data_IF_275846277196
#
_entry.id   IF_275846277196
#
_cell.length_a   1.000
_cell.length_b   1.000
_cell.length_c   1.000
_cell.angle_alpha   90.00
_cell.angle_beta   90.00
_cell.angle_gamma   90.00
#
_symmetry.space_group_name_H-M   'P 1'
#
loop_
_entity.id
_entity.type
_entity.pdbx_description
1 polymer ?
#
# COMPACT_ATOMS: atom_id res chain seq x y z
N UNK A 1 -4.10 22.93 37.37
CA UNK A 1 -4.28 23.45 35.94
C UNK A 1 -3.77 24.75 35.48
N UNK A 2 -2.97 25.10 36.40
CA UNK A 2 -2.32 26.18 35.47
C UNK A 2 -1.06 26.00 34.91
N UNK A 3 -0.36 24.38 35.24
CA UNK A 3 0.89 24.57 34.64
C UNK A 3 0.46 24.03 33.05
N UNK A 4 -0.40 23.47 32.92
CA UNK A 4 -0.66 22.85 31.30
C UNK A 4 -1.24 24.03 30.75
N UNK A 5 -1.81 25.14 31.12
CA UNK A 5 -1.85 26.17 29.96
C UNK A 5 -0.62 27.09 29.47
N UNK A 6 0.31 26.86 30.11
CA UNK A 6 2.43 27.89 30.21
C UNK A 6 2.44 26.87 29.03
N UNK A 7 2.68 25.43 29.15
CA UNK A 7 3.14 24.99 28.16
C UNK A 7 2.32 24.66 26.52
N UNK A 8 1.05 24.66 26.90
CA UNK A 8 0.73 24.91 25.59
C UNK A 8 1.16 26.32 24.51
N UNK A 9 0.45 27.54 25.36
CA UNK A 9 1.43 28.69 24.65
C UNK A 9 2.72 28.55 24.47
N UNK A 10 3.58 28.05 24.67
CA UNK A 10 4.96 27.87 24.74
C UNK A 10 5.13 27.22 23.10
N UNK A 11 4.57 26.00 23.08
CA UNK A 11 4.30 25.05 21.71
C UNK A 11 4.03 25.97 20.84
N UNK A 12 2.81 26.62 20.63
CA UNK A 12 2.08 27.25 19.93
C UNK A 12 2.89 28.59 19.43
N UNK A 13 3.60 29.30 20.33
CA UNK A 13 4.95 30.44 19.91
C UNK A 13 6.28 29.88 19.13
N UNK A 14 6.74 28.94 19.31
CA UNK A 14 7.63 28.14 18.73
C UNK A 14 7.34 27.79 17.22
N UNK A 15 6.31 27.08 16.75
CA UNK A 15 5.95 26.71 15.41
C UNK A 15 5.04 28.28 14.80
N UNK A 16 4.54 29.02 14.99
CA UNK A 16 4.39 30.05 14.54
C UNK A 16 5.69 30.99 14.01
N UNK A 17 6.67 31.04 14.89
CA UNK A 17 8.05 31.49 14.84
C UNK A 17 8.97 30.83 13.52
N UNK A 18 8.67 29.66 13.79
CA UNK A 18 9.67 28.63 12.50
C UNK A 18 8.75 29.03 11.07
N UNK A 19 7.43 29.28 11.74
CA UNK A 19 6.62 29.43 10.06
C UNK A 19 7.26 30.49 9.23
N UNK A 20 7.07 31.63 10.19
CA UNK A 20 7.07 33.07 9.88
C UNK A 20 9.23 32.69 9.45
N UNK A 21 9.76 32.61 9.32
CA UNK A 21 10.93 31.99 9.56
C UNK A 21 11.07 31.13 7.88
N UNK A 22 10.20 30.35 8.01
CA UNK A 22 10.39 29.46 6.61
C UNK A 22 9.99 30.33 5.58
N UNK A 23 8.86 31.43 5.36
CA UNK A 23 7.75 32.60 4.23
C UNK A 23 9.19 33.52 4.35
N UNK A 24 9.84 33.58 5.23
CA UNK A 24 10.38 34.83 4.84
C UNK A 24 11.95 34.51 4.67
N UNK A 25 12.65 33.48 4.59
CA UNK A 25 13.48 32.44 4.00
C UNK A 25 13.02 32.45 2.52
N UNK A 26 11.94 31.75 2.46
CA UNK A 26 11.37 31.54 0.95
C UNK A 26 11.28 32.75 0.20
N UNK A 27 10.02 33.61 0.63
CA UNK A 27 10.38 35.05 -0.02
C UNK A 27 11.94 35.76 -0.53
N UNK A 28 12.86 35.67 0.33
CA UNK A 28 13.59 36.33 0.30
C UNK A 28 14.30 35.37 -1.26
N UNK A 29 14.19 34.31 -1.44
CA UNK A 29 14.94 33.46 -2.52
C UNK A 29 14.03 33.62 -3.52
N UNK A 30 12.58 33.93 -3.55
CA UNK A 30 11.82 34.32 -4.73
C UNK A 30 12.27 35.65 -5.13
N UNK A 31 12.48 36.41 -4.35
CA UNK A 31 13.03 37.77 -4.97
C UNK A 31 14.05 37.88 -5.91
N UNK A 32 15.22 37.08 -5.12
CA UNK A 32 16.56 36.62 -5.57
C UNK A 32 16.07 36.23 -7.23
N UNK A 33 15.59 35.13 -7.34
CA UNK A 33 14.63 34.38 -8.29
C UNK A 33 14.12 35.50 -9.52
N UNK A 34 13.14 35.95 -9.15
CA UNK A 34 12.77 37.18 -9.76
C UNK A 34 14.06 38.19 -10.57
N UNK A 35 14.92 38.41 -9.75
CA UNK A 35 15.71 39.53 -10.49
C UNK A 35 17.09 38.39 -11.19
N UNK A 36 17.16 36.98 -10.80
CA UNK A 36 17.86 36.05 -12.07
C UNK A 36 17.31 35.89 -12.94
N UNK A 37 16.10 35.69 -13.54
CA UNK A 37 14.95 35.48 -14.45
C UNK A 37 14.44 36.86 -14.93
N UNK A 38 14.51 37.90 -14.23
CA UNK A 38 14.53 39.02 -15.20
C UNK A 38 15.95 39.61 -16.16
N UNK A 39 17.24 38.58 -15.87
CA UNK A 39 18.21 38.86 -16.38
C UNK A 39 18.24 37.58 -17.55
N UNK A 40 17.75 36.47 -17.09
CA UNK A 40 17.16 35.96 -18.45
C UNK A 40 16.35 36.16 -19.61
N UNK A 41 15.52 36.92 -19.33
CA UNK A 41 14.46 37.59 -20.13
C UNK A 41 15.32 38.18 -21.35
N UNK A 42 16.10 39.40 -20.19
CA UNK A 42 17.26 39.83 -21.11
C UNK A 42 17.82 39.42 -21.57
N UNK A 43 18.39 38.40 -21.99
CA UNK A 43 19.23 37.58 -22.41
C UNK A 43 18.71 37.06 -23.80
N UNK A 44 17.22 36.08 -23.50
CA UNK A 44 16.38 35.84 -24.43
C UNK A 44 16.11 36.77 -25.84
N UNK A 45 15.75 37.55 -24.90
CA UNK A 45 15.34 38.49 -26.01
C UNK A 45 16.37 39.70 -26.80
N UNK A 46 17.93 39.25 -26.33
CA UNK A 46 19.20 39.71 -27.24
C UNK A 46 19.49 38.68 -28.06
N UNK A 47 18.79 37.58 -27.77
CA UNK A 47 19.28 36.38 -28.90
C UNK A 47 17.82 35.77 -29.41
N UNK A 48 16.91 36.82 -29.69
CA UNK A 48 15.93 36.22 -30.25
C UNK A 48 15.32 34.92 -30.04
N UNK A 49 15.31 34.25 -28.62
CA UNK A 49 14.70 33.17 -27.90
C UNK A 49 13.39 33.27 -27.24
N UNK A 50 12.07 33.70 -28.26
CA UNK A 50 11.31 34.11 -27.71
C UNK A 50 10.06 33.43 -26.70
N UNK A 51 10.12 32.22 -27.39
CA UNK A 51 9.54 30.83 -26.51
C UNK A 51 10.03 30.90 -25.41
N UNK A 52 11.23 30.76 -25.13
CA UNK A 52 12.17 30.71 -23.68
C UNK A 52 11.66 31.76 -22.72
N UNK A 53 11.65 33.05 -23.57
CA UNK A 53 11.33 34.42 -23.04
C UNK A 53 9.80 34.24 -22.49
N UNK A 54 8.95 33.85 -23.21
CA UNK A 54 7.72 33.42 -22.98
C UNK A 54 7.89 32.71 -21.46
N UNK A 55 8.06 31.76 -21.38
CA UNK A 55 7.61 30.36 -20.23
C UNK A 55 8.84 31.36 -18.78
N UNK A 56 9.63 31.56 -19.11
CA UNK A 56 11.02 32.71 -18.41
C UNK A 56 9.51 33.82 -17.56
N UNK A 57 9.16 35.00 -18.09
CA UNK A 57 7.59 35.77 -17.85
C UNK A 57 6.48 34.99 -17.16
N UNK A 58 5.92 33.98 -17.55
CA UNK A 58 4.74 33.25 -17.16
C UNK A 58 5.35 32.45 -15.78
N UNK A 59 6.59 32.49 -15.71
CA UNK A 59 7.01 31.74 -13.89
C UNK A 59 7.29 33.29 -13.13
N UNK A 60 8.02 34.32 -13.64
CA UNK A 60 7.74 35.52 -13.30
C UNK A 60 6.65 36.17 -13.01
N UNK A 61 5.35 35.84 -13.86
CA UNK A 61 3.76 36.18 -13.14
C UNK A 61 3.23 35.16 -12.15
N UNK A 62 3.69 34.00 -11.83
CA UNK A 62 3.57 33.47 -10.80
C UNK A 62 4.18 33.18 -10.03
N UNK A 63 5.03 34.10 -9.90
CA UNK A 63 6.47 34.56 -8.81
C UNK A 63 5.57 36.11 -8.39
N UNK A 64 5.56 37.06 -9.27
CA UNK A 64 4.94 38.42 -9.00
C UNK A 64 3.78 38.40 -10.27
N UNK A 65 2.42 38.26 -9.84
CA UNK A 65 1.67 38.23 -10.60
C UNK A 65 1.07 39.90 -11.39
N UNK A 66 1.95 41.06 -10.97
CA UNK A 66 1.77 42.09 -11.26
C UNK A 66 3.11 42.76 -11.60
N UNK A 67 3.76 41.86 -12.26
CA UNK A 67 5.24 41.63 -12.80
C UNK A 67 5.13 42.94 -14.18
N UNK A 68 4.74 44.05 -14.02
CA UNK A 68 4.51 44.79 -15.60
C UNK A 68 5.84 44.50 -16.76
N UNK A 69 6.64 44.49 -16.79
CA UNK A 69 7.72 44.26 -17.47
C UNK A 69 7.28 42.03 -18.48
N UNK A 70 7.03 42.05 -17.33
CA UNK A 70 6.28 40.22 -18.15
C UNK A 70 5.13 39.99 -18.83
N UNK A 71 4.10 41.16 -17.64
CA UNK A 71 2.47 41.27 -18.73
C UNK A 71 2.65 42.32 -19.70
N UNK A 72 3.62 43.04 -20.14
CA UNK A 72 3.79 43.67 -21.62
C UNK A 72 4.42 42.46 -22.80
N UNK A 73 5.06 42.22 -21.82
CA UNK A 73 5.97 41.04 -22.87
C UNK A 73 4.62 40.18 -23.36
N UNK A 74 4.07 39.83 -22.29
CA UNK A 74 3.03 38.61 -22.85
C UNK A 74 1.98 39.04 -23.52
N UNK A 75 1.64 40.24 -23.88
CA UNK A 75 1.08 41.10 -24.70
C UNK A 75 0.09 41.43 -23.88
N UNK A 76 -0.17 41.40 -21.82
CA UNK A 76 -1.39 41.98 -21.39
C UNK A 76 -1.22 43.29 -21.70
N UNK A 77 -2.45 43.89 -21.88
CA UNK A 77 -2.58 45.61 -21.87
C UNK A 77 -3.81 46.18 -20.81
N UNK A 78 -3.07 47.54 -20.53
CA UNK A 78 -3.58 47.98 -19.09
C UNK A 78 -5.43 48.65 -19.79
N UNK A 79 -6.32 48.47 -19.13
CA UNK A 79 -7.70 49.00 -19.18
C UNK A 79 -7.80 50.26 -18.47
N UNK A 80 -8.72 50.75 -19.21
CA UNK A 80 -9.19 52.75 -18.58
C UNK A 80 -8.98 52.68 -17.01
N UNK A 81 -9.21 51.29 -16.34
CA UNK A 81 -9.43 51.28 -15.08
C UNK A 81 -7.84 50.75 -14.34
N UNK A 82 -7.02 50.67 -15.19
CA UNK A 82 -5.85 50.70 -14.93
C UNK A 82 -5.30 49.27 -14.31
N UNK A 83 -6.42 47.81 -14.90
CA UNK A 83 -6.82 46.63 -14.55
C UNK A 83 -5.68 45.91 -16.28
N UNK A 84 -5.02 44.63 -15.70
CA UNK A 84 -4.10 44.19 -17.08
C UNK A 84 -5.28 43.32 -17.38
N UNK A 85 -5.11 43.44 -18.73
CA UNK A 85 -6.05 42.35 -19.78
C UNK A 85 -5.55 41.52 -20.32
N UNK A 86 -5.90 40.16 -20.05
CA UNK A 86 -4.92 38.89 -21.29
C UNK A 86 -5.16 39.54 -23.07
N UNK A 87 -4.26 39.29 -23.68
CA UNK A 87 -4.18 39.46 -25.10
C UNK A 87 -5.65 38.97 -25.46
N UNK A 88 -6.28 39.23 -26.44
CA UNK A 88 -7.33 38.52 -27.17
C UNK A 88 -7.13 37.54 -28.08
N UNK A 89 -5.64 37.18 -28.32
CA UNK A 89 -5.33 35.96 -28.57
C UNK A 89 -4.16 35.29 -28.30
N UNK A 90 -3.56 34.74 -28.09
CA UNK A 90 -1.96 33.90 -27.59
C UNK A 90 -1.21 34.28 -28.45
N UNK A 91 -0.03 35.18 -28.15
CA UNK A 91 0.96 35.32 -29.36
C UNK A 91 2.01 33.89 -29.49
N UNK A 92 2.34 33.72 -30.97
CA UNK A 92 2.57 32.75 -31.66
C UNK A 92 4.58 32.88 -31.29
N UNK A 93 5.41 32.42 -30.41
CA UNK A 93 6.32 32.73 -30.55
C UNK A 93 7.20 31.28 -30.59
N UNK A 94 8.41 32.06 -31.29
CA UNK A 94 9.25 30.68 -32.01
C UNK A 94 10.88 31.26 -31.60
N UNK A 95 11.76 30.56 -31.76
CA UNK A 95 12.89 30.89 -30.75
C UNK A 95 13.55 30.80 -32.29
N UNK A 96 14.17 31.51 -32.87
CA UNK A 96 15.05 32.03 -34.11
C UNK A 96 16.72 31.19 -34.27
N UNK A 97 17.44 31.79 -32.96
CA UNK A 97 18.93 31.89 -32.62
C UNK A 97 19.15 30.21 -32.52
N UNK A 98 19.25 29.31 -32.84
CA UNK A 98 19.87 27.71 -32.56
C UNK A 98 20.77 27.72 -31.86
N UNK A 99 21.66 28.58 -32.29
CA UNK A 99 23.32 28.39 -30.80
C UNK A 99 22.95 28.92 -29.43
N UNK A 100 22.58 30.14 -29.50
CA UNK A 100 21.46 30.30 -28.17
C UNK A 100 20.51 29.30 -27.67
N UNK A 101 19.83 29.15 -28.94
CA UNK A 101 19.01 27.91 -27.95
C UNK A 101 19.46 26.54 -27.58
N UNK A 102 20.75 26.22 -28.12
CA UNK A 102 21.46 25.17 -27.26
C UNK A 102 21.91 25.61 -26.09
N UNK A 103 22.30 26.62 -25.53
CA UNK A 103 23.00 27.66 -24.24
C UNK A 103 21.76 27.62 -23.28
N UNK A 104 20.58 27.33 -24.08
CA UNK A 104 18.94 27.95 -23.09
C UNK A 104 18.80 27.07 -21.86
N UNK A 105 19.14 25.79 -21.84
CA UNK A 105 18.98 24.74 -20.66
C UNK A 105 20.25 25.69 -19.32
N UNK A 106 21.44 25.86 -20.09
CA UNK A 106 22.70 26.15 -19.27
C UNK A 106 22.24 27.46 -17.97
N UNK A 107 21.91 28.24 -18.74
CA UNK A 107 21.51 29.82 -18.72
C UNK A 107 20.16 29.89 -17.62
N UNK A 108 19.33 29.25 -18.12
CA UNK A 108 18.08 28.67 -16.89
C UNK A 108 18.50 27.79 -15.79
N UNK A 109 19.16 27.07 -15.95
CA UNK A 109 19.83 26.53 -14.85
C UNK A 109 20.77 27.47 -14.11
N UNK A 110 21.57 28.28 -14.28
CA UNK A 110 22.44 29.57 -13.78
C UNK A 110 21.42 30.35 -13.23
N UNK A 111 20.15 30.69 -13.84
CA UNK A 111 19.21 31.49 -13.37
C UNK A 111 18.44 31.36 -11.97
N UNK A 112 18.34 29.67 -12.19
CA UNK A 112 17.24 29.03 -10.90
C UNK A 112 18.59 28.46 -9.91
N UNK A 113 19.42 28.39 -9.75
CA UNK A 113 20.03 27.27 -8.90
C UNK A 113 20.51 27.93 -7.99
N UNK A 114 20.35 29.31 -7.73
CA UNK A 114 20.65 30.24 -5.97
C UNK A 114 19.25 29.65 -5.72
N UNK A 115 17.55 29.39 -6.47
CA UNK A 115 16.86 29.12 -5.64
C UNK A 115 16.60 28.18 -5.06
N UNK A 116 16.89 27.00 -5.70
CA UNK A 116 17.00 25.32 -5.41
C UNK A 116 18.22 25.37 -4.41
N UNK A 117 19.46 25.79 -4.20
CA UNK A 117 20.44 25.18 -3.14
C UNK A 117 19.63 26.21 -1.82
N UNK A 118 18.70 27.21 -2.38
CA UNK A 118 17.63 27.88 -0.83
C UNK A 118 17.21 27.06 -0.44
N UNK A 119 16.25 26.20 -1.24
CA UNK A 119 15.28 25.24 -1.03
C UNK A 119 16.13 24.20 -0.37
N UNK A 120 17.07 23.63 -0.73
CA UNK A 120 17.61 22.63 -0.19
C UNK A 120 18.73 22.79 0.76
N UNK A 121 18.82 24.33 0.85
CA UNK A 121 19.47 24.59 2.33
C UNK A 121 18.07 24.75 3.67
N UNK A 122 16.90 25.21 3.48
CA UNK A 122 16.04 25.13 3.89
C UNK A 122 15.48 23.31 4.46
N UNK A 123 15.57 22.35 3.49
CA UNK A 123 15.38 21.00 3.29
C UNK A 123 16.65 20.81 4.46
N UNK A 124 17.48 21.03 4.50
CA UNK A 124 18.52 20.35 5.25
C UNK A 124 18.74 20.59 6.68
N UNK A 125 18.06 22.14 7.18
CA UNK A 125 18.01 22.35 8.80
C UNK A 125 17.32 21.01 9.10
N UNK A 126 16.24 20.67 8.79
CA UNK A 126 15.52 19.63 9.65
C UNK A 126 14.48 20.00 10.13
N UNK A 127 13.81 21.32 10.50
CA UNK A 127 13.16 22.08 11.02
C UNK A 127 11.99 22.32 10.37
N UNK A 128 11.93 21.95 9.33
CA UNK A 128 10.63 22.14 8.66
C UNK A 128 9.40 21.12 8.73
N UNK A 129 7.97 21.94 8.92
CA UNK A 129 6.60 20.76 9.18
C UNK A 129 6.71 19.86 7.76
N UNK A 130 6.06 18.60 7.58
CA UNK A 130 5.53 18.16 6.52
C UNK A 130 5.27 18.67 5.42
N UNK A 131 4.24 19.94 5.41
CA UNK A 131 3.77 20.77 4.21
C UNK A 131 4.97 21.12 4.17
N UNK A 132 5.54 22.08 4.79
CA UNK A 132 6.84 23.46 4.28
C UNK A 132 8.29 22.30 3.45
N UNK A 133 8.04 21.12 3.54
CA UNK A 133 9.06 19.95 3.30
C UNK A 133 8.54 19.98 2.33
N UNK A 134 7.12 19.26 1.56
CA UNK A 134 6.57 19.08 0.45
C UNK A 134 6.92 19.92 -0.51
N UNK A 135 6.14 21.29 -0.12
CA UNK A 135 6.19 22.78 -0.73
C UNK A 135 7.68 23.31 -1.49
N UNK A 136 8.61 23.06 -0.09
CA UNK A 136 10.50 23.42 -0.82
C UNK A 136 10.43 22.50 -1.54
N UNK A 137 10.55 21.41 -1.47
CA UNK A 137 10.82 20.01 -2.62
C UNK A 137 10.03 19.96 -3.35
N UNK A 138 9.11 20.55 -3.92
CA UNK A 138 8.06 20.70 -5.25
C UNK A 138 8.78 21.66 -6.03
N UNK A 139 9.00 22.72 -5.49
CA UNK A 139 9.66 23.99 -5.76
C UNK A 139 10.52 23.73 -6.44
N UNK A 140 11.44 23.23 -5.51
CA UNK A 140 13.14 23.06 -6.17
C UNK A 140 12.99 22.20 -7.23
N UNK A 141 12.58 21.16 -7.10
CA UNK A 141 12.04 19.77 -8.19
C UNK A 141 11.71 20.21 -9.48
N UNK A 142 10.66 21.20 -9.22
CA UNK A 142 10.18 21.87 -10.73
C UNK A 142 11.40 22.94 -11.59
N UNK A 143 12.67 23.06 -10.46
CA UNK A 143 13.77 23.49 -11.31
C UNK A 143 14.78 22.89 -11.62
N UNK A 144 14.71 21.82 -10.96
CA UNK A 144 15.80 20.52 -11.14
C UNK A 144 15.26 19.62 -10.87
N UNK A 145 14.49 18.61 -11.51
CA UNK A 145 14.08 17.24 -11.04
C UNK A 145 15.02 16.19 -11.32
N UNK A 146 16.26 16.69 -11.48
CA UNK A 146 17.64 16.00 -11.33
C UNK A 146 18.82 15.74 -10.64
N UNK A 147 18.15 16.72 -9.47
CA UNK A 147 19.37 17.35 -8.48
C UNK A 147 19.48 15.78 -7.56
N UNK A 148 20.58 15.41 -7.91
CA UNK A 148 20.55 14.30 -7.08
C UNK A 148 20.55 14.70 -5.13
N UNK A 149 21.06 16.09 -5.01
CA UNK A 149 21.76 16.71 -3.44
C UNK A 149 19.74 16.65 -3.04
N UNK A 150 19.28 17.14 -3.68
CA UNK A 150 17.68 17.05 -3.51
C UNK A 150 17.13 15.44 -3.20
N UNK A 151 16.80 15.10 -3.93
CA UNK A 151 16.72 13.74 -4.00
C UNK A 151 16.99 12.75 -2.84
N UNK A 152 18.48 13.12 -2.58
CA UNK A 152 18.81 12.55 -1.11
C UNK A 152 18.28 13.28 0.22
N UNK A 153 18.16 14.27 -0.34
CA UNK A 153 17.42 15.21 1.23
C UNK A 153 15.95 14.36 1.42
N UNK A 154 15.40 14.10 0.36
CA UNK A 154 14.15 13.49 0.25
C UNK A 154 13.91 12.13 0.38
N UNK A 155 14.56 10.96 0.40
CA UNK A 155 15.53 9.97 0.78
C UNK A 155 15.14 8.96 -0.23
N UNK A 156 15.35 9.74 -1.27
CA UNK A 156 15.23 9.32 -2.70
C UNK A 156 16.31 8.60 -3.27
N UNK A 157 16.05 7.60 -3.85
CA UNK A 157 17.58 6.87 -4.75
C UNK A 157 17.09 6.71 -6.25
N UNK A 158 18.34 6.79 -7.22
CA UNK A 158 18.44 6.87 -8.41
C UNK A 158 18.15 5.32 -9.42
N UNK A 159 17.36 5.69 -9.70
CA UNK A 159 16.82 4.50 -10.69
C UNK A 159 16.81 4.52 -12.10
N UNK A 160 16.73 2.97 -12.60
CA UNK A 160 16.62 3.80 -15.00
C UNK A 160 15.50 4.41 -15.16
N UNK A 161 14.08 4.38 -14.13
CA UNK A 161 13.14 5.04 -14.08
C UNK A 161 13.14 6.64 -13.54
N UNK A 162 14.41 6.77 -12.87
CA UNK A 162 14.57 8.10 -12.47
C UNK A 162 14.76 7.76 -10.76
N UNK A 163 14.25 9.19 -10.51
CA UNK A 163 14.31 9.16 -8.90
C UNK A 163 12.98 8.17 -8.50
N UNK A 164 13.75 7.82 -7.17
CA UNK A 164 12.15 6.32 -6.69
C UNK A 164 12.59 6.47 -5.29
N UNK A 165 11.43 6.04 -4.66
CA UNK A 165 11.64 5.71 -3.21
C UNK A 165 12.79 4.15 -3.21
N UNK A 166 13.64 4.12 -2.00
CA UNK A 166 14.48 3.09 -1.80
C UNK A 166 13.38 1.71 -1.64
N UNK A 167 12.37 1.94 -1.23
CA UNK A 167 11.38 1.03 -1.01
C UNK A 167 10.70 0.54 -2.56
N UNK A 168 10.72 1.03 -3.61
CA UNK A 168 10.63 0.69 -4.82
C UNK A 168 11.16 -0.36 -5.30
N UNK A 169 12.99 -0.28 -5.10
CA UNK A 169 13.71 -0.93 -5.56
C UNK A 169 13.46 -2.05 -4.75
N UNK A 170 13.86 -1.78 -3.77
CA UNK A 170 13.66 -3.25 -2.68
C UNK A 170 12.40 -3.94 -3.12
N UNK A 171 11.18 -4.05 -3.16
CA UNK A 171 10.20 -4.30 -3.68
C UNK A 171 10.28 -5.27 -4.82
N UNK A 172 10.63 -4.85 -5.62
CA UNK A 172 11.40 -5.35 -6.89
C UNK A 172 11.90 -6.35 -6.55
N UNK A 173 12.81 -6.39 -6.16
CA UNK A 173 13.89 -7.59 -5.38
C UNK A 173 12.96 -8.65 -4.40
N UNK A 174 12.26 -8.17 -3.78
CA UNK A 174 11.99 -9.15 -2.15
C UNK A 174 11.01 -10.19 -3.18
N UNK A 175 9.65 -9.02 -4.20
CA UNK A 175 9.31 -10.16 -4.92
C UNK A 175 10.33 -11.17 -6.04
N UNK A 176 11.24 -11.47 -6.09
CA UNK A 176 11.41 -12.55 -6.74
C UNK A 176 11.96 -13.18 -5.49
N UNK A 177 12.47 -12.68 -4.10
CA UNK A 177 12.27 -13.86 -3.05
C UNK A 177 11.19 -14.48 -2.92
N UNK A 178 10.12 -13.33 -2.47
CA UNK A 178 9.24 -14.68 -2.05
C UNK A 178 8.32 -15.59 -3.26
N UNK A 179 8.92 -15.42 -4.41
CA UNK A 179 8.80 -16.40 -5.42
C UNK A 179 9.60 -17.31 -5.36
N UNK A 180 10.87 -17.65 -4.99
CA UNK A 180 11.75 -18.14 -4.57
C UNK A 180 11.02 -19.38 -3.53
N UNK A 181 11.20 -18.05 -2.55
CA UNK A 181 9.64 -18.82 -1.40
C UNK A 181 8.72 -20.03 -1.34
N UNK A 182 7.69 -19.26 -2.53
CA UNK A 182 6.85 -20.59 -3.13
C UNK A 182 7.38 -21.50 -3.79
N UNK A 183 8.02 -21.37 -4.60
CA UNK A 183 8.40 -22.38 -5.33
C UNK A 183 8.99 -23.29 -4.71
N UNK A 184 10.14 -23.10 -3.90
CA UNK A 184 10.67 -24.05 -2.70
C UNK A 184 10.01 -24.58 -1.97
N UNK A 185 8.91 -24.03 -1.14
CA UNK A 185 7.74 -24.65 -0.57
C UNK A 185 6.63 -25.41 -1.27
N UNK A 186 6.65 -25.43 -2.68
CA UNK A 186 5.66 -26.55 -3.41
C UNK A 186 6.29 -27.62 -4.03
N UNK A 187 7.46 -27.88 -3.99
CA UNK A 187 8.50 -28.50 -4.44
C UNK A 187 8.49 -28.95 -3.49
N UNK A 188 9.39 -28.97 -2.21
CA UNK A 188 9.52 -29.59 -0.80
C UNK A 188 8.02 -30.57 -0.60
N UNK A 189 7.22 -29.78 -0.56
CA UNK A 189 5.06 -30.80 -0.70
C UNK A 189 5.28 -31.85 -1.72
N UNK A 190 5.97 -31.35 -2.59
CA UNK A 190 5.42 -31.78 -4.00
C UNK A 190 5.81 -34.01 -3.88
N UNK A 191 4.44 -34.93 -4.07
CA UNK A 191 4.95 -36.28 -3.10
C UNK A 191 4.90 -36.71 -2.51
N UNK A 192 3.92 -35.81 -1.48
CA UNK A 192 3.89 -36.32 0.18
C UNK A 192 2.69 -36.80 0.38
N UNK A 193 1.49 -36.39 0.22
CA UNK A 193 0.42 -37.23 0.35
C UNK A 193 0.25 -38.59 -0.17
N UNK A 194 -0.02 -39.69 0.32
CA UNK A 194 -0.34 -41.01 0.27
C UNK A 194 -1.84 -41.31 0.54
N UNK A 195 -2.94 -42.08 0.11
CA UNK A 195 -3.92 -42.89 0.40
C UNK A 195 -4.04 -43.49 1.77
N UNK A 196 -5.10 -42.92 2.78
CA UNK A 196 -5.36 -43.36 4.29
C UNK A 196 -6.55 -44.01 4.68
N UNK A 197 -6.44 -44.45 5.43
CA UNK A 197 -7.60 -45.50 6.34
C UNK A 197 -8.26 -43.93 7.21
N UNK A 198 -9.41 -43.97 6.95
CA UNK A 198 -10.27 -43.12 7.61
C UNK A 198 -10.19 -43.36 9.26
N UNK A 199 -9.67 -42.69 9.63
CA UNK A 199 -9.63 -42.71 11.46
C UNK A 199 -11.30 -42.96 12.41
N UNK A 200 -11.28 -43.56 13.13
CA UNK A 200 -12.66 -43.96 14.06
C UNK A 200 -13.52 -41.87 14.34
N UNK A 201 -12.87 -41.03 14.31
CA UNK A 201 -13.08 -39.95 14.37
C UNK A 201 -13.89 -39.94 12.62
N UNK A 202 -13.01 -40.05 11.97
CA UNK A 202 -13.69 -39.31 10.52
C UNK A 202 -15.15 -40.70 10.06
N UNK A 203 -15.05 -42.23 11.08
CA UNK A 203 -16.20 -42.44 10.40
C UNK A 203 -17.71 -42.30 11.04
N UNK A 204 -17.51 -41.44 12.06
CA UNK A 204 -18.54 -41.28 12.74
C UNK A 204 -19.65 -40.64 12.39
N UNK A 205 -18.54 -39.34 11.46
CA UNK A 205 -19.80 -38.64 10.52
C UNK A 205 -20.10 -39.04 9.47
N UNK A 206 -21.42 -39.21 9.01
CA UNK A 206 -22.17 -40.27 7.65
C UNK A 206 -22.23 -39.78 6.39
N UNK A 207 -20.83 -39.66 6.01
CA UNK A 207 -20.30 -39.14 4.51
C UNK A 207 -19.31 -39.83 4.07
N UNK A 208 -19.53 -40.09 3.11
CA UNK A 208 -18.86 -41.03 2.03
C UNK A 208 -17.23 -40.68 2.02
N UNK A 209 -16.12 -40.38 3.29
CA UNK A 209 -14.99 -39.97 2.67
C UNK A 209 -13.96 -41.10 2.41
N UNK A 210 -13.01 -40.26 1.45
CA UNK A 210 -11.68 -40.25 1.09
C UNK A 210 -10.81 -39.64 1.61
N UNK A 211 -9.72 -40.55 2.21
CA UNK A 211 -8.03 -39.64 3.09
C UNK A 211 -7.22 -39.52 2.19
N UNK A 212 -6.46 -38.79 2.79
CA UNK A 212 -4.94 -38.25 2.43
C UNK A 212 -4.06 -38.19 3.58
N UNK A 213 -2.88 -38.73 3.82
CA UNK A 213 -2.63 -38.36 4.60
C UNK A 213 -0.51 -37.58 4.28
N UNK A 214 -0.13 -36.63 4.93
CA UNK A 214 1.20 -36.52 4.58
C UNK A 214 1.95 -36.17 6.23
N UNK A 215 2.95 -36.13 6.72
CA UNK A 215 3.73 -35.70 7.90
C UNK A 215 2.62 -34.30 8.30
N UNK A 216 2.58 -35.12 9.65
CA UNK A 216 1.69 -33.93 10.33
C UNK A 216 0.67 -33.41 10.09
N UNK A 217 -0.03 -34.10 8.89
CA UNK A 217 -1.44 -33.36 8.25
C UNK A 217 -2.23 -34.66 7.45
N UNK A 218 -3.44 -34.70 7.48
CA UNK A 218 -4.63 -35.57 7.12
C UNK A 218 -5.17 -34.31 6.21
N UNK A 219 -5.91 -35.02 5.27
CA UNK A 219 -6.73 -34.22 4.27
C UNK A 219 -8.14 -35.55 4.26
N UNK A 220 -8.83 -34.95 4.54
CA UNK A 220 -9.66 -35.75 4.39
C UNK A 220 -11.54 -35.27 3.98
N UNK A 221 -11.93 -35.86 2.78
CA UNK A 221 -12.91 -35.18 2.41
C UNK A 221 -14.43 -35.95 1.69
N UNK A 222 -15.34 -35.52 0.64
CA UNK A 222 -15.99 -36.40 -0.27
C UNK A 222 -15.29 -35.85 -1.79
N UNK A 223 -14.49 -34.89 -1.86
CA UNK A 223 -14.03 -34.41 -3.06
C UNK A 223 -13.11 -35.37 -3.28
N UNK A 224 -12.37 -35.25 -4.98
CA UNK A 224 -11.65 -36.27 -5.75
C UNK A 224 -10.96 -36.46 -5.23
N UNK A 225 -10.04 -37.58 -5.02
CA UNK A 225 -8.53 -37.42 -4.46
C UNK A 225 -7.44 -36.48 -4.81
N UNK A 226 -7.51 -36.54 -6.07
CA UNK A 226 -6.74 -35.62 -6.51
C UNK A 226 -6.95 -33.96 -6.08
N UNK A 227 -7.81 -33.74 -5.55
CA UNK A 227 -8.08 -32.62 -4.86
C UNK A 227 -7.36 -32.10 -3.76
N UNK A 228 -7.78 -33.54 -2.80
CA UNK A 228 -7.55 -33.89 -1.53
C UNK A 228 -5.96 -33.97 -1.53
N UNK A 229 -5.06 -34.05 -3.11
CA UNK A 229 -3.80 -34.26 -2.62
C UNK A 229 -3.33 -32.90 -3.45
N UNK A 230 -3.91 -32.31 -3.97
CA UNK A 230 -3.44 -30.80 -4.24
C UNK A 230 -3.48 -29.81 -2.59
N UNK A 231 -4.90 -29.46 -1.65
CA UNK A 231 -5.20 -29.61 -0.76
C UNK A 231 -3.94 -29.80 -0.03
N UNK A 232 -3.67 -31.05 0.22
CA UNK A 232 -2.55 -31.27 1.15
C UNK A 232 -1.15 -31.28 0.84
N UNK A 233 -0.75 -30.78 -0.37
CA UNK A 233 0.34 -30.30 -1.34
C UNK A 233 0.33 -28.55 -0.47
N UNK A 234 -0.60 -27.76 -0.97
CA UNK A 234 -0.68 -26.46 -0.89
C UNK A 234 -0.34 -26.28 1.00
N UNK A 235 -1.44 -27.04 1.82
CA UNK A 235 -0.88 -26.64 3.60
C UNK A 235 0.55 -27.17 4.04
N UNK A 236 0.71 -27.78 3.35
CA UNK A 236 2.20 -28.36 3.57
C UNK A 236 3.15 -27.09 3.17
N UNK A 237 2.91 -26.44 1.86
CA UNK A 237 3.46 -25.82 1.34
C UNK A 237 3.61 -24.44 1.89
N UNK A 238 2.20 -24.14 2.32
CA UNK A 238 2.18 -22.74 3.36
C UNK A 238 3.08 -22.87 4.34
N UNK A 239 2.64 -23.65 5.52
CA UNK A 239 3.70 -23.60 6.65
C UNK A 239 5.27 -23.16 6.38
N UNK A 240 6.10 -24.31 4.87
CA UNK A 240 7.04 -24.15 5.07
C UNK A 240 7.33 -22.18 4.35
N UNK A 241 6.29 -21.85 3.61
CA UNK A 241 6.82 -20.53 3.07
C UNK A 241 6.44 -19.29 3.85
N UNK A 242 5.78 -19.66 5.20
CA UNK A 242 5.05 -18.52 6.54
C UNK A 242 6.65 -18.90 7.08
N UNK A 243 7.03 -19.85 7.42
CA UNK A 243 8.45 -19.90 8.27
C UNK A 243 9.39 -19.54 7.48
N UNK A 244 9.85 -19.46 6.31
CA UNK A 244 11.00 -18.73 5.39
C UNK A 244 10.44 -17.14 5.19
N UNK A 245 9.28 -16.84 4.98
CA UNK A 245 8.89 -15.13 4.96
C UNK A 245 8.74 -14.75 6.31
N UNK A 246 8.82 -15.49 7.52
CA UNK A 246 8.83 -14.64 8.29
C UNK A 246 10.31 -14.85 9.74
N UNK A 247 10.91 -16.01 8.88
CA UNK A 247 12.24 -16.20 9.73
C UNK A 247 11.71 -16.97 11.20
N UNK A 248 10.46 -17.65 11.01
CA UNK A 248 9.60 -18.49 11.98
C UNK A 248 10.06 -19.65 12.35
N UNK A 249 9.76 -20.50 13.56
CA UNK A 249 9.88 -21.68 14.13
C UNK A 249 8.36 -21.97 14.60
N UNK A 250 7.32 -21.47 13.98
CA UNK A 250 6.07 -22.01 14.63
C UNK A 250 5.94 -23.09 13.41
N UNK A 251 5.58 -24.11 14.20
CA UNK A 251 4.64 -24.92 13.25
C UNK A 251 3.78 -25.46 13.18
N UNK A 252 2.77 -25.92 12.45
CA UNK A 252 1.52 -26.67 12.62
C UNK A 252 1.74 -28.09 13.15
N UNK A 253 0.33 -27.82 14.40
CA UNK A 253 -0.27 -29.32 15.46
C UNK A 253 0.02 -30.33 14.50
N UNK A 254 0.72 -31.28 15.17
CA UNK A 254 0.87 -33.04 13.87
C UNK A 254 -0.61 -33.86 13.80
N UNK A 255 -1.16 -33.29 14.10
CA UNK A 255 -2.37 -34.24 14.07
C UNK A 255 -3.75 -33.10 13.18
N UNK A 256 -2.99 -32.17 12.46
CA UNK A 256 -3.97 -30.90 11.71
C UNK A 256 -4.81 -32.33 10.91
N UNK A 257 -6.09 -31.62 11.13
CA UNK A 257 -7.06 -32.55 9.39
C UNK A 257 -7.47 -31.55 8.80
N UNK A 258 -7.99 -31.58 7.67
CA UNK A 258 -8.78 -30.58 7.07
C UNK A 258 -9.97 -31.24 6.22
N UNK A 259 -11.10 -30.95 6.28
CA UNK A 259 -12.02 -31.30 5.50
C UNK A 259 -12.91 -30.64 4.28
N UNK A 260 -12.79 -31.38 3.23
CA UNK A 260 -13.38 -30.87 2.11
C UNK A 260 -14.47 -31.96 2.01
N UNK A 261 -15.48 -30.63 1.57
CA UNK A 261 -17.00 -31.11 1.42
C UNK A 261 -17.09 -30.46 -0.05
N UNK A 262 -17.29 -31.59 -0.44
CA UNK A 262 -17.49 -31.18 -2.08
C UNK A 262 -19.30 -30.75 -2.92
N UNK A 263 -20.10 -30.67 -2.15
CA UNK A 263 -21.58 -30.51 -1.64
C UNK A 263 -21.73 -29.99 -0.61
N UNK A 264 -22.37 -28.55 -0.96
CA UNK A 264 -22.70 -27.63 0.75
C UNK A 264 -23.72 -28.29 1.10
N UNK A 265 -24.52 -29.27 0.69
CA UNK A 265 -25.80 -30.10 1.29
C UNK A 265 -24.79 -30.85 2.38
N UNK A 266 -23.91 -31.54 2.50
CA UNK A 266 -23.11 -32.22 3.45
C UNK A 266 -22.16 -31.51 4.47
N UNK A 267 -22.79 -30.12 4.42
CA UNK A 267 -22.34 -29.34 5.81
C UNK A 267 -23.32 -30.03 7.04
N UNK A 268 -24.47 -29.82 6.91
CA UNK A 268 -25.48 -30.60 7.97
C UNK A 268 -25.12 -31.58 8.77
N UNK A 269 -24.48 -32.73 7.73
CA UNK A 269 -24.50 -33.79 8.92
C UNK A 269 -22.87 -33.72 9.32
N UNK A 270 -22.14 -33.31 8.80
CA UNK A 270 -20.94 -32.67 9.26
C UNK A 270 -21.34 -32.33 10.41
N UNK A 271 -21.44 -30.72 10.26
CA UNK A 271 -21.72 -29.76 11.78
C UNK A 271 -22.64 -30.78 12.47
N UNK A 272 -23.38 -32.01 12.41
CA UNK A 272 -24.17 -32.56 13.31
C UNK A 272 -23.83 -33.44 13.99
N UNK A 273 -22.73 -34.09 13.47
CA UNK A 273 -21.85 -35.30 13.86
C UNK A 273 -20.14 -35.01 14.32
N UNK A 274 -19.83 -33.94 13.66
CA UNK A 274 -18.57 -33.82 14.31
C UNK A 274 -18.29 -33.64 15.80
N UNK A 275 -17.76 -34.52 16.28
CA UNK A 275 -17.22 -35.10 17.76
C UNK A 275 -16.83 -33.35 18.31
N UNK A 276 -15.66 -32.74 17.73
CA UNK A 276 -15.46 -31.27 18.44
C UNK A 276 -16.08 -30.49 17.85
N UNK A 277 -17.57 -30.26 17.39
CA UNK A 277 -17.98 -29.33 17.22
C UNK A 277 -19.31 -29.48 18.45
N UNK A 278 -19.71 -28.92 19.79
CA UNK A 278 -20.67 -28.50 20.54
C UNK A 278 -21.79 -28.17 20.21
N UNK A 279 -22.89 -28.84 20.67
CA UNK A 279 -24.46 -28.19 20.15
C UNK A 279 -24.66 -27.26 19.70
N UNK A 280 -24.34 -26.46 20.78
CA UNK A 280 -24.44 -24.96 20.72
C UNK A 280 -23.93 -23.65 19.59
N UNK A 281 -22.86 -24.68 19.14
CA UNK A 281 -21.86 -23.98 18.14
C UNK A 281 -22.37 -24.15 16.66
N UNK A 282 -22.85 -25.38 16.39
CA UNK A 282 -23.23 -26.13 15.48
C UNK A 282 -24.42 -24.98 14.46
N UNK A 283 -24.96 -23.99 15.17
CA UNK A 283 -26.14 -22.58 14.78
C UNK A 283 -24.86 -21.91 13.76
N UNK A 284 -23.90 -22.02 14.78
CA UNK A 284 -23.01 -20.96 13.86
C UNK A 284 -21.85 -21.40 12.90
N UNK A 285 -21.93 -22.70 12.60
CA UNK A 285 -20.82 -23.21 11.53
C UNK A 285 -22.05 -22.83 10.48
N UNK A 286 -23.54 -23.71 10.34
CA UNK A 286 -24.34 -23.27 9.52
C UNK A 286 -24.66 -22.36 8.66
N UNK A 287 -23.68 -21.47 9.28
CA UNK A 287 -23.79 -19.89 8.66
C UNK A 287 -22.76 -19.55 7.89
N UNK A 288 -21.65 -19.95 7.40
CA UNK A 288 -20.57 -20.42 7.40
C UNK A 288 -20.24 -20.60 5.91
N UNK A 289 -19.22 -20.77 5.31
CA UNK A 289 -18.47 -21.48 4.12
C UNK A 289 -17.42 -22.42 4.66
N UNK A 290 -16.85 -22.43 5.55
CA UNK A 290 -15.82 -22.81 6.40
C UNK A 290 -15.52 -22.27 7.76
N UNK A 291 -14.44 -22.88 8.45
CA UNK A 291 -13.90 -22.38 9.70
C UNK A 291 -12.98 -23.55 10.19
N UNK A 292 -12.01 -23.24 11.23
CA UNK A 292 -11.48 -24.20 12.37
C UNK A 292 -12.51 -24.62 13.57
N UNK A 293 -12.47 -25.67 13.71
CA UNK A 293 -13.29 -26.64 14.54
C UNK A 293 -13.03 -25.97 16.26
N UNK A 294 -13.17 -25.45 16.82
CA UNK A 294 -12.93 -24.57 18.13
C UNK A 294 -12.38 -25.75 18.94
N UNK A 295 -11.19 -25.76 19.80
CA UNK A 295 -10.51 -26.68 20.79
C UNK A 295 -10.06 -27.97 20.37
N UNK A 296 -10.10 -27.67 18.51
CA UNK A 296 -9.43 -28.92 17.53
C UNK A 296 -7.95 -28.50 16.48
N UNK A 297 -7.32 -29.61 15.89
CA UNK A 297 -6.54 -28.90 15.01
C UNK A 297 -7.53 -29.51 13.78
N UNK A 298 -8.77 -29.04 13.73
CA UNK A 298 -9.29 -29.81 12.71
C UNK A 298 -9.86 -28.63 12.01
N UNK A 299 -10.24 -28.31 10.42
CA UNK A 299 -10.33 -27.13 9.22
C UNK A 299 -11.32 -27.81 8.41
N UNK A 300 -12.05 -27.21 7.89
CA UNK A 300 -13.38 -27.80 7.06
C UNK A 300 -14.25 -26.60 6.13
N UNK A 301 -14.22 -27.23 5.16
CA UNK A 301 -14.76 -25.92 3.94
C UNK A 301 -15.55 -26.82 3.36
N UNK A 302 -16.62 -26.33 3.14
CA UNK A 302 -17.92 -27.05 2.11
C UNK A 302 -18.31 -25.73 0.78
N UNK A 303 -18.47 -25.85 -0.55
CA UNK A 303 -18.26 -25.40 -1.95
C UNK A 303 -18.38 -27.01 -3.19
N UNK A 304 -19.21 -26.03 -3.89
CA UNK A 304 -19.08 -26.61 -4.67
C UNK A 304 -17.98 -26.26 -5.99
N UNK A 305 -17.37 -25.79 -5.41
CA UNK A 305 -16.02 -24.92 -6.09
C UNK A 305 -14.85 -25.70 -5.95
N UNK A 306 -14.29 -26.31 -6.81
CA UNK A 306 -12.82 -26.53 -6.03
C UNK A 306 -11.76 -25.73 -5.69
N UNK A 307 -11.52 -24.85 -6.56
CA UNK A 307 -10.65 -23.68 -6.28
C UNK A 307 -11.12 -22.78 -4.90
N UNK A 308 -12.39 -22.89 -4.70
CA UNK A 308 -12.29 -22.31 -3.39
C UNK A 308 -12.61 -23.17 -2.72
N UNK A 309 -12.58 -24.09 -2.46
CA UNK A 309 -12.14 -25.27 -1.39
C UNK A 309 -10.64 -25.41 -1.21
N UNK A 310 -9.98 -25.26 -2.15
CA UNK A 310 -8.43 -24.93 -1.59
C UNK A 310 -7.70 -23.87 -1.69
N UNK A 311 -8.53 -22.93 -2.12
CA UNK A 311 -8.12 -21.16 -1.39
C UNK A 311 -8.23 -21.25 0.05
N UNK A 312 -9.65 -21.38 0.16
CA UNK A 312 -10.08 -21.42 1.70
C UNK A 312 -9.72 -22.49 2.22
N UNK A 313 -9.07 -23.75 2.39
CA UNK A 313 -8.62 -23.99 2.88
C UNK A 313 -7.25 -23.48 3.95
N UNK A 314 -6.84 -23.56 2.56
CA UNK A 314 -5.29 -22.87 3.25
C UNK A 314 -5.11 -21.27 3.55
N UNK A 315 -6.15 -20.64 3.74
CA UNK A 315 -6.78 -19.33 4.44
C UNK A 315 -7.07 -19.55 5.72
N UNK A 316 -7.92 -20.67 6.22
CA UNK A 316 -8.10 -21.23 7.64
C UNK A 316 -7.02 -21.66 8.23
N UNK A 317 -6.12 -22.25 7.51
CA UNK A 317 -4.51 -22.79 8.11
C UNK A 317 -3.86 -21.45 8.30
N UNK A 318 -4.02 -20.60 7.55
CA UNK A 318 -3.28 -19.45 7.47
C UNK A 318 -3.52 -19.02 8.47
N UNK A 319 -5.21 -18.59 8.84
CA UNK A 319 -5.26 -17.96 10.04
C UNK A 319 -4.92 -18.51 11.33
N UNK A 320 -5.41 -19.65 11.51
CA UNK A 320 -4.50 -20.52 12.76
C UNK A 320 -2.81 -20.60 13.46
N UNK A 321 -2.10 -20.66 11.86
CA UNK A 321 -0.52 -20.15 11.89
C UNK A 321 -0.56 -18.77 12.56
N UNK A 322 -1.10 -17.57 11.92
CA UNK A 322 -0.77 -16.44 12.23
C UNK A 322 -1.14 -16.11 13.88
N UNK A 323 -2.41 -16.37 14.23
CA UNK A 323 -2.59 -16.55 15.55
C UNK A 323 -1.85 -17.57 16.56
N UNK A 324 -0.88 -18.81 16.26
CA UNK A 324 0.04 -19.28 16.72
C UNK A 324 1.00 -18.45 17.16
N UNK A 325 1.48 -17.99 15.94
CA UNK A 325 3.00 -17.27 16.03
C UNK A 325 2.60 -16.03 16.20
N UNK A 326 1.73 -15.51 16.14
CA UNK A 326 1.54 -13.69 16.49
C UNK A 326 0.58 -13.43 17.33
N UNK A 327 -0.52 -14.16 17.87
CA UNK A 327 -1.80 -13.63 18.38
C UNK A 327 -2.74 -13.46 17.49
N UNK A 328 -2.39 -13.05 15.84
CA UNK A 328 -3.59 -12.85 14.92
C UNK A 328 -4.16 -13.45 14.75
N UNK A 329 -5.59 -13.04 15.21
CA UNK A 329 -6.94 -13.16 14.53
C UNK A 329 -7.87 -12.69 14.17
N UNK A 330 -9.05 -12.50 13.78
CA UNK A 330 -9.90 -11.78 13.17
C UNK A 330 -10.37 -10.38 13.97
N UNK A 331 -9.87 -10.36 14.93
CA UNK A 331 -10.14 -9.11 15.70
C UNK A 331 -9.10 -7.62 15.04
N UNK A 332 -8.00 -7.98 14.64
CA UNK A 332 -6.94 -7.56 13.88
C UNK A 332 -7.62 -7.46 12.51
N UNK A 333 -8.28 -7.13 12.06
CA UNK A 333 -9.13 -7.33 10.92
C UNK A 333 -8.71 -6.87 9.42
N UNK A 334 -7.82 -5.73 9.58
CA UNK A 334 -6.70 -5.49 8.15
C UNK A 334 -5.65 -6.83 8.48
N UNK A 335 -4.90 -7.02 9.26
CA UNK A 335 -3.45 -7.99 9.38
C UNK A 335 -4.14 -9.54 8.47
N UNK A 336 -5.18 -9.23 9.75
CA UNK A 336 -6.00 -11.05 8.85
C UNK A 336 -6.47 -11.56 7.57
N UNK A 337 -7.16 -10.39 7.05
CA UNK A 337 -7.27 -10.03 5.46
C UNK A 337 -6.18 -9.77 4.45
N UNK A 338 -5.33 -8.80 5.22
CA UNK A 338 -4.33 -8.42 3.96
C UNK A 338 -3.30 -9.43 3.86
N UNK A 339 -2.70 -9.76 4.83
CA UNK A 339 -1.65 -10.70 5.00
C UNK A 339 -2.17 -12.35 4.45
N UNK A 340 -3.51 -12.81 5.13
CA UNK A 340 -3.71 -13.79 4.22
C UNK A 340 -4.71 -13.83 2.95
N UNK A 341 -4.52 -12.73 2.20
CA UNK A 341 -4.58 -12.49 0.69
C UNK A 341 -3.77 -12.71 0.23
N UNK A 342 -2.41 -11.35 0.10
CA UNK A 342 -1.28 -11.60 0.28
C UNK A 342 -0.93 -12.97 -0.25
N UNK A 343 -0.58 -14.05 1.24
CA UNK A 343 0.14 -14.64 1.22
C UNK A 343 -0.39 -16.21 0.61
N UNK A 344 -2.10 -16.13 0.54
CA UNK A 344 -2.70 -17.22 0.08
C UNK A 344 -2.22 -17.09 -1.28
N UNK A 345 -2.66 -15.58 -2.12
CA UNK A 345 -2.43 -15.44 -3.43
C UNK A 345 -1.36 -15.99 -4.00
N UNK A 346 0.35 -15.73 -3.47
CA UNK A 346 1.61 -15.98 -3.51
C UNK A 346 1.53 -17.30 -3.91
N UNK A 347 0.58 -18.12 -2.97
CA UNK A 347 1.00 -19.46 -3.17
C UNK A 347 0.23 -20.35 -3.88
N UNK A 348 -1.07 -20.04 -3.72
CA UNK A 348 -2.36 -20.96 -4.62
C UNK A 348 -2.89 -19.90 -5.85
N UNK A 349 -2.21 -19.25 -6.28
CA UNK A 349 -2.71 -18.11 -7.37
C UNK A 349 -4.03 -17.17 -7.28
N UNK A 350 -4.76 -17.96 -5.82
CA UNK A 350 -6.09 -17.35 -5.50
C UNK A 350 -6.28 -16.02 -5.06
N UNK A 351 -7.26 -15.24 -4.72
CA UNK A 351 -7.78 -14.13 -3.91
C UNK A 351 -8.79 -13.97 -3.58
N UNK A 352 -9.58 -15.34 -3.27
CA UNK A 352 -10.93 -15.36 -2.59
C UNK A 352 -10.76 -14.99 -1.19
N UNK A 353 -12.17 -14.10 -1.15
CA UNK A 353 -12.56 -12.97 -0.16
C UNK A 353 -14.18 -13.04 0.64
N UNK A 354 -14.04 -13.08 1.61
CA UNK A 354 -15.58 -13.98 2.03
C UNK A 354 -16.39 -12.73 2.82
N UNK A 355 -15.49 -11.44 3.34
CA UNK A 355 -15.91 -11.02 4.57
C UNK A 355 -16.33 -9.76 4.42
N UNK A 356 -16.35 -8.94 3.10
CA UNK A 356 -16.78 -7.91 2.85
C UNK A 356 -18.68 -7.86 2.83
N UNK A 357 -18.80 -6.83 4.06
CA UNK A 357 -19.88 -6.34 4.25
C UNK A 357 -20.24 -5.27 3.16
N UNK A 358 -21.37 -5.56 2.76
CA UNK A 358 -21.39 -4.41 1.56
C UNK A 358 -21.45 -3.13 2.33
N UNK A 359 -20.80 -2.02 1.80
CA UNK A 359 -19.94 -0.19 2.57
C UNK A 359 -21.36 0.09 2.62
N UNK A 360 -21.77 -0.15 4.40
CA UNK A 360 -22.67 0.82 5.01
C UNK A 360 -22.78 2.38 4.64
N UNK A 361 -21.45 2.91 4.29
CA UNK A 361 -21.02 4.17 4.13
C UNK A 361 -20.55 4.40 2.95
N UNK A 362 -21.38 4.96 1.75
CA UNK A 362 -20.83 5.58 0.02
C UNK A 362 -22.05 4.86 -0.32
N UNK A 363 -21.51 4.45 -1.71
CA UNK A 363 -22.67 4.20 -3.04
C UNK A 363 -22.41 2.53 -2.85
N UNK A 364 -23.86 2.17 -2.51
CA UNK A 364 -23.60 0.90 -2.53
C UNK A 364 -23.16 0.34 -4.34
N UNK A 365 -23.93 0.70 -5.00
CA UNK A 365 -23.36 0.26 -6.34
C UNK A 365 -21.87 0.35 -7.13
N UNK A 366 -21.47 1.29 -6.29
CA UNK A 366 -19.95 1.54 -5.95
C UNK A 366 -19.36 0.39 -5.87
N UNK A 367 -19.33 0.29 -4.59
CA UNK A 367 -18.54 -1.56 -3.51
C UNK A 367 -19.12 -2.65 -4.44
N UNK A 368 -20.31 -2.95 -5.41
CA UNK A 368 -20.89 -3.95 -5.64
C UNK A 368 -19.91 -4.41 -6.68
N UNK A 369 -19.47 -3.01 -7.75
CA UNK A 369 -18.64 -3.08 -9.11
C UNK A 369 -17.37 -2.96 -8.63
N UNK A 370 -16.62 -2.29 -7.75
CA UNK A 370 -15.51 -2.85 -6.74
C UNK A 370 -15.31 -4.28 -6.87
N UNK A 371 -16.08 -4.64 -5.82
CA UNK A 371 -16.28 -6.39 -5.50
C UNK A 371 -16.17 -7.05 -6.54
N UNK A 372 -16.58 -7.07 -7.60
CA UNK A 372 -16.79 -7.93 -8.50
C UNK A 372 -15.76 -7.53 -9.39
N UNK A 373 -15.18 -6.61 -9.52
CA UNK A 373 -14.06 -6.68 -9.89
C UNK A 373 -12.78 -7.22 -9.32
N UNK A 374 -12.61 -7.08 -8.16
CA UNK A 374 -11.40 -7.76 -7.20
C UNK A 374 -11.58 -9.26 -7.17
N UNK A 375 -13.19 -9.50 -7.13
CA UNK A 375 -13.19 -11.17 -7.87
C UNK A 375 -12.62 -11.60 -9.27
N UNK A 376 -12.48 -10.76 -10.01
CA UNK A 376 -11.63 -11.15 -11.49
C UNK A 376 -10.37 -11.62 -11.01
N UNK A 377 -10.14 -12.31 -11.48
CA UNK A 377 -8.29 -13.01 -11.57
C UNK A 377 -7.27 -12.17 -12.11
N UNK A 378 -7.95 -11.85 -13.08
CA UNK A 378 -7.24 -10.80 -14.23
C UNK A 378 -7.11 -9.47 -13.54
N UNK A 379 -7.50 -8.66 -12.41
CA UNK A 379 -8.41 -7.27 -12.13
C UNK A 379 -5.97 -7.33 -11.34
N UNK A 380 -5.62 -6.27 -11.28
CA UNK A 380 -4.26 -6.11 -10.69
C UNK A 380 -5.17 -5.08 -9.45
N UNK A 381 -4.85 -6.01 -8.30
CA UNK A 381 -5.19 -5.18 -7.58
C UNK A 381 -4.60 -3.74 -6.90
N UNK A 382 -3.14 -3.80 -7.20
CA UNK A 382 -2.17 -2.92 -6.80
C UNK A 382 -3.35 -1.36 -7.82
N UNK A 383 -3.02 -1.28 -9.11
CA UNK A 383 -4.29 -0.64 -9.95
C UNK A 383 -5.24 0.23 -9.46
N UNK A 384 -6.50 -0.98 -8.63
CA UNK A 384 -7.74 -0.39 -8.28
C UNK A 384 -6.78 0.43 -6.88
N UNK A 385 -6.33 -0.18 -5.78
CA UNK A 385 -5.44 0.33 -5.41
C UNK A 385 -5.05 2.31 -5.10
N UNK A 386 -4.24 1.89 -6.14
CA UNK A 386 -3.67 3.82 -7.17
C UNK A 386 -4.55 4.41 -7.13
N UNK A 387 -6.13 3.78 -7.46
CA UNK A 387 -7.13 4.64 -8.32
C UNK A 387 -8.05 5.12 -7.07
N UNK A 388 -8.24 3.96 -6.09
CA UNK A 388 -8.97 4.18 -4.47
C UNK A 388 -8.01 5.70 -4.12
N UNK A 389 -7.04 5.59 -3.72
CA UNK A 389 -6.33 6.80 -3.23
C UNK A 389 -6.36 7.94 -4.22
N UNK A 390 -6.15 8.12 -5.14
CA UNK A 390 -6.28 9.41 -6.59
C UNK A 390 -7.81 9.68 -6.14
N UNK A 391 -8.64 8.86 -6.28
CA UNK A 391 -10.11 9.03 -5.72
C UNK A 391 -10.60 9.51 -4.83
N UNK A 392 -9.93 9.65 -3.57
CA UNK A 392 -9.47 9.86 -2.10
C UNK A 392 -10.77 9.28 -1.47
N UNK A 393 -10.88 8.02 -2.08
CA UNK A 393 -12.17 7.19 -1.27
C UNK A 393 -11.57 6.11 -0.21
N UNK A 394 -9.62 5.96 0.14
CA UNK A 394 -9.25 5.16 0.97
C UNK A 394 -9.89 5.76 2.70
N UNK A 395 -10.04 4.32 3.15
CA UNK A 395 -10.53 4.20 4.39
C UNK A 395 -9.14 4.93 5.57
N UNK A 396 -9.73 6.08 6.08
CA UNK A 396 -8.67 6.48 7.49
C UNK A 396 -7.86 5.19 7.56
N UNK A 397 -6.76 5.09 8.05
CA UNK A 397 -6.28 4.11 8.26
C UNK A 397 -6.75 3.74 9.92
N UNK A 398 -6.46 4.64 10.85
CA UNK A 398 -6.68 4.66 12.40
C UNK A 398 -8.22 4.30 12.17
N UNK A 399 -9.15 4.37 11.43
CA UNK A 399 -10.33 3.78 11.46
C UNK A 399 -9.98 2.10 11.18
N UNK A 400 -9.53 2.03 9.71
CA UNK A 400 -9.14 0.63 9.09
C UNK A 400 -8.70 -0.57 10.54
N UNK A 401 -7.67 0.36 11.05
CA UNK A 401 -6.91 -0.76 12.26
C UNK A 401 -7.78 -1.31 13.73
N UNK A 402 -9.12 -0.43 13.74
CA UNK A 402 -9.89 -0.40 14.72
C UNK A 402 -11.17 -1.98 14.32
N UNK A 403 -11.07 -1.73 13.05
CA UNK A 403 -12.41 -2.66 12.23
C UNK A 403 -11.59 -4.97 12.64
N UNK A 404 -12.92 -5.66 12.89
CA UNK A 404 -12.69 -6.67 13.14
C UNK A 404 -13.33 -7.24 11.34
N UNK A 405 -12.49 -8.43 11.39
CA UNK A 405 -12.58 -8.85 9.63
C UNK A 405 -13.76 -8.77 9.27
N UNK A 406 -14.83 -9.13 9.82
CA UNK A 406 -16.35 -8.90 9.62
C UNK A 406 -16.79 -7.64 9.36
N UNK A 407 -16.20 -6.53 10.10
CA UNK A 407 -16.63 -5.15 9.73
C UNK A 407 -15.58 -4.26 8.46
N UNK A 408 -15.20 -4.91 7.97
CA UNK A 408 -14.39 -4.45 6.61
C UNK A 408 -15.50 -4.72 5.48
N UNK A 409 -15.43 -3.28 4.98
CA UNK A 409 -15.83 -3.19 3.03
C UNK A 409 -14.76 -3.73 2.33
N UNK A 410 -15.39 -3.49 0.92
CA UNK A 410 -14.46 -4.07 0.00
C UNK A 410 -13.00 -3.24 -0.33
N UNK A 411 -13.56 -1.59 0.21
CA UNK A 411 -12.29 -0.98 0.22
C UNK A 411 -11.44 -0.68 0.91
N UNK A 412 -11.58 -1.28 2.38
CA UNK A 412 -11.12 -1.73 3.79
C UNK A 412 -10.17 -3.02 3.03
N UNK A 413 -10.57 -4.19 2.74
CA UNK A 413 -9.87 -5.15 2.37
C UNK A 413 -9.01 -4.91 1.23
N UNK A 414 -9.41 -4.14 0.02
CA UNK A 414 -8.18 -3.65 -0.92
C UNK A 414 -7.02 -2.95 -0.23
N UNK A 415 -7.19 -2.00 0.88
CA UNK A 415 -6.10 -1.05 1.54
C UNK A 415 -5.10 -1.86 2.67
N UNK A 416 -6.02 -2.90 3.10
CA UNK A 416 -5.24 -3.63 4.33
C UNK A 416 -4.68 -4.84 3.24
N UNK A 417 -5.10 -5.21 2.00
CA UNK A 417 -3.94 -5.84 1.06
C UNK A 417 -2.99 -5.60 0.44
N UNK A 418 -3.13 -3.85 0.48
CA UNK A 418 -2.06 -3.22 -0.11
C UNK A 418 -1.18 -2.49 1.16
N UNK A 419 -1.79 -2.63 1.97
CA UNK A 419 -0.49 -2.41 3.62
C UNK A 419 -0.01 -4.00 4.01
N UNK A 420 -0.25 -4.87 3.75
CA UNK A 420 0.63 -6.10 3.58
C UNK A 420 1.15 -6.17 2.69
N UNK A 421 0.92 -6.01 1.16
CA UNK A 421 2.04 -6.08 0.30
C UNK A 421 3.46 -5.20 0.30
N UNK A 422 2.63 -3.97 1.13
CA UNK A 422 3.94 -2.82 0.62
C UNK A 422 4.98 -3.57 2.35
N UNK A 423 4.53 -3.96 3.31
CA UNK A 423 4.94 -4.65 4.30
C UNK A 423 5.78 -5.65 3.90
N UNK A 424 5.24 -6.35 3.27
CA UNK A 424 6.48 -7.72 3.17
C UNK A 424 6.91 -7.65 1.56
N UNK A 425 6.96 -6.86 1.26
CA UNK A 425 7.87 -6.00 -0.28
C UNK A 425 8.80 -5.21 -0.13
N UNK A 426 8.59 -3.77 0.71
CA UNK A 426 9.38 -3.10 1.55
C UNK A 426 10.36 -2.91 2.21
N UNK A 427 9.33 -3.91 3.70
CA UNK A 427 9.93 -4.29 4.95
C UNK A 427 9.89 -5.05 5.66
N UNK A 428 9.88 -6.29 4.81
CA UNK A 428 9.92 -7.61 5.25
C UNK A 428 10.46 -7.86 6.92
N UNK A 429 11.59 -6.96 7.18
CA UNK A 429 12.54 -7.33 8.03
C UNK A 429 11.67 -6.87 9.53
N UNK A 430 10.57 -5.65 9.42
CA UNK A 430 9.99 -5.66 10.68
C UNK A 430 8.75 -6.18 10.54
N UNK A 431 8.73 -6.91 9.69
CA UNK A 431 7.34 -7.88 9.88
C UNK A 431 6.55 -8.33 11.03
N UNK A 432 7.89 -9.43 11.41
CA UNK A 432 7.61 -10.20 12.29
C UNK A 432 7.98 -10.04 13.83
N UNK A 433 8.09 -8.44 13.94
CA UNK A 433 8.10 -7.55 15.17
C UNK A 433 6.88 -6.99 15.10
N UNK A 434 6.39 -6.22 13.79
CA UNK A 434 5.36 -5.43 13.96
C UNK A 434 3.82 -6.63 14.19
N UNK A 435 3.94 -7.36 13.31
CA UNK A 435 2.78 -8.47 14.34
C UNK A 435 2.71 -8.81 15.49
N UNK A 436 3.87 -9.75 15.60
CA UNK A 436 3.67 -9.89 17.32
C UNK A 436 3.76 -8.47 18.63
N UNK A 437 3.40 -7.50 18.27
CA UNK A 437 3.15 -6.21 19.16
C UNK A 437 1.41 -6.46 18.69
N UNK A 438 1.01 -6.36 17.19
CA UNK A 438 -0.30 -6.34 17.32
C UNK A 438 -1.32 -7.05 17.55
N UNK A 439 -0.77 -8.29 17.68
CA UNK A 439 -1.32 -9.69 19.06
C UNK A 439 -1.47 -9.49 19.99
N UNK A 440 -0.51 -8.70 20.73
CA UNK A 440 -0.48 -8.69 22.12
C UNK A 440 -1.45 -7.42 22.71
N UNK A 441 -2.13 -6.46 21.45
CA UNK A 441 -3.31 -5.75 21.57
C UNK A 441 -2.74 -4.15 21.52
N UNK A 442 -1.46 -3.87 20.75
CA UNK A 442 -0.74 -2.97 20.98
C UNK A 442 -1.43 -1.89 19.56
N UNK A 443 -1.12 -0.47 20.26
CA UNK A 443 -1.74 0.25 19.01
C UNK A 443 -1.02 0.35 17.47
N UNK A 444 -1.61 -0.14 16.59
CA UNK A 444 -1.28 -0.51 15.09
C UNK A 444 -0.94 1.07 14.67
N UNK A 445 -1.15 2.21 14.84
CA UNK A 445 -0.25 3.76 14.39
C UNK A 445 1.27 3.53 15.54
N UNK A 446 1.11 3.08 17.00
CA UNK A 446 2.47 3.06 17.54
C UNK A 446 3.42 1.92 16.71
N UNK A 447 2.57 1.05 16.61
CA UNK A 447 3.34 -0.20 16.09
C UNK A 447 4.10 0.53 14.88
N UNK A 448 3.02 0.64 13.59
CA UNK A 448 3.62 1.69 12.23
C UNK A 448 5.03 2.58 12.36
N UNK A 449 4.45 3.71 13.65
CA UNK A 449 5.60 4.72 13.64
C UNK A 449 6.63 4.18 14.29
N UNK A 450 6.97 3.35 15.21
CA UNK A 450 8.40 2.55 15.75
C UNK A 450 8.81 2.09 14.85
N UNK A 451 7.94 1.59 13.67
CA UNK A 451 8.54 -0.10 13.02
C UNK A 451 9.26 0.83 11.63
N UNK A 452 8.67 1.88 10.96
CA UNK A 452 8.35 2.36 9.63
C UNK A 452 9.05 3.72 10.06
N UNK A 453 9.28 4.18 11.49
CA UNK A 453 10.06 5.93 11.81
C UNK A 453 8.86 7.08 11.00
N UNK A 454 7.83 6.85 11.31
CA UNK A 454 6.66 7.54 10.61
C UNK A 454 5.57 8.30 10.94
N UNK A 455 4.57 9.07 11.20
CA UNK A 455 3.00 8.83 11.52
C UNK A 455 2.50 8.60 10.32
N UNK A 456 1.42 8.39 10.57
CA UNK A 456 0.37 7.21 9.63
C UNK A 456 0.37 8.40 8.59
N UNK A 457 -0.12 10.17 8.40
CA UNK A 457 -0.13 11.04 7.45
C UNK A 457 0.79 10.71 6.77
N UNK A 458 2.00 11.03 7.34
CA UNK A 458 3.37 10.87 6.00
C UNK A 458 3.47 9.20 5.71
N UNK A 459 3.12 8.25 6.11
CA UNK A 459 3.12 6.71 6.08
C UNK A 459 2.06 6.95 4.40
N UNK A 460 0.94 7.28 4.69
CA UNK A 460 -0.50 7.40 3.56
C UNK A 460 0.17 8.30 2.65
N UNK A 461 0.90 9.59 2.27
CA UNK A 461 1.56 10.20 1.36
C UNK A 461 2.65 9.19 0.81
N UNK A 462 3.15 8.82 1.62
CA UNK A 462 4.69 7.51 1.29
C UNK A 462 4.02 6.36 0.18
N UNK A 463 2.58 5.45 1.22
CA UNK A 463 2.04 4.03 0.29
C UNK A 463 2.14 4.70 -1.26
N UNK A 464 0.90 6.14 -1.16
CA UNK A 464 0.80 6.80 -2.32
C UNK A 464 1.58 6.83 -3.49
N UNK A 465 2.94 7.55 -2.94
CA UNK A 465 3.93 7.38 -3.97
C UNK A 465 4.83 6.18 -4.30
N UNK A 466 4.68 5.49 -3.33
CA UNK A 466 5.07 4.10 -3.54
C UNK A 466 4.39 3.25 -4.60
N UNK A 467 2.52 3.30 -4.68
CA UNK A 467 2.29 2.36 -5.43
C UNK A 467 1.75 3.10 -6.92
N UNK A 468 2.69 4.57 -7.18
CA UNK A 468 2.67 5.43 -8.21
C UNK A 468 3.65 4.78 -9.02
N UNK A 469 4.82 4.56 -8.36
CA UNK A 469 6.44 4.46 -8.81
C UNK A 469 6.38 2.66 -9.11
N UNK A 470 5.84 1.69 -8.33
CA UNK A 470 5.74 0.62 -8.32
C UNK A 470 5.04 -0.16 -9.65
N UNK A 471 3.99 0.65 -10.16
CA UNK A 471 3.58 0.46 -11.32
C UNK A 471 4.25 0.63 -12.68
#
# INVERSE_FOLDING_TARGET
MAGSLVLVALLASGAAAQRADFEARREAARSELRGALEGYVEWCQASDLFNERRKACELLLELDPLHAAALKTLGYTRDKGGAWQPPAKPKAFRDFDKEALAEAPARWRAATDGYVQAMIGLLGAGELSAEQREQAAGEALRFDADNARLHALLGDVASDKGWVLPETLRAKEQREVLRGYVKQALEGAAAVAVPAALSERERKIPLRFEAVAAPGLRVVGTASKEELQLTAQAVLALESFLQAVFASQHELPLDTTVFLLSDPAQRAPFVAHHPGIPPGNRAAYEKLEGGGVQGTNDFAFWTGDMQRRIDGSVRLVLGYWLSGAFQIDVRQGWVYEGFGLFLTRALVRTRMTWLADPATVGDPNADVVLRQKLLDPATNWMDESLRLLQEKRQPPLGELFKKNALQLTTEDVLTSYTLATYLLEAHPEIVPKLLSRLGTGYSASAAFQEGLGMDLATFERHLARWLKERN
#
